data_IF_023231114178
#
_entry.id   IF_023231114178
#
_cell.length_a   1.000
_cell.length_b   1.000
_cell.length_c   1.000
_cell.angle_alpha   90.00
_cell.angle_beta   90.00
_cell.angle_gamma   90.00
#
_symmetry.space_group_name_H-M   'P 1'
#
loop_
_entity.id
_entity.type
_entity.pdbx_description
1 polymer ?
2 water ?
#
# COMPACT_ATOMS: atom_id res chain seq x y z
N UNK A 3 -12.93 -4.02 7.71
CA UNK A 3 -11.71 -4.21 6.86
C UNK A 3 -11.43 -3.00 5.98
N UNK A 4 -12.47 -2.51 5.34
CA UNK A 4 -12.34 -1.41 4.38
C UNK A 4 -11.80 -0.14 5.01
N UNK A 5 -12.33 0.24 6.17
CA UNK A 5 -11.87 1.48 6.81
C UNK A 5 -10.40 1.43 7.20
N UNK A 6 -9.93 0.26 7.64
CA UNK A 6 -8.52 0.11 7.93
C UNK A 6 -7.67 0.29 6.68
N UNK A 7 -8.14 -0.21 5.55
CA UNK A 7 -7.42 0.00 4.29
C UNK A 7 -7.44 1.47 3.87
N UNK A 8 -8.58 2.14 4.02
CA UNK A 8 -8.60 3.58 3.70
C UNK A 8 -7.57 4.32 4.55
N UNK A 9 -7.56 4.01 5.85
CA UNK A 9 -6.60 4.61 6.76
C UNK A 9 -5.14 4.35 6.35
N UNK A 10 -4.84 3.14 5.88
CA UNK A 10 -3.50 2.84 5.37
C UNK A 10 -3.14 3.79 4.24
N UNK A 11 -4.07 3.99 3.32
CA UNK A 11 -3.83 4.89 2.20
C UNK A 11 -3.71 6.34 2.65
N UNK A 12 -4.56 6.77 3.58
CA UNK A 12 -4.44 8.12 4.14
C UNK A 12 -3.06 8.31 4.84
N UNK A 13 -2.55 7.26 5.47
CA UNK A 13 -1.23 7.32 6.12
C UNK A 13 -0.09 7.53 5.13
N UNK A 14 -0.33 7.21 3.86
CA UNK A 14 0.65 7.43 2.81
C UNK A 14 0.59 8.84 2.27
N UNK A 15 -0.39 9.61 2.72
CA UNK A 15 -0.54 10.98 2.27
C UNK A 15 -1.67 11.18 1.29
N UNK A 16 -2.42 10.12 0.97
CA UNK A 16 -3.58 10.27 0.09
C UNK A 16 -4.82 10.76 0.84
N UNK A 17 -5.74 11.35 0.11
CA UNK A 17 -6.93 11.89 0.73
C UNK A 17 -7.98 10.79 0.87
N UNK A 18 -8.81 10.89 1.91
CA UNK A 18 -9.82 9.88 2.22
C UNK A 18 -10.72 9.45 1.05
N UNK A 19 -11.30 10.40 0.33
CA UNK A 19 -12.21 10.05 -0.75
C UNK A 19 -11.51 9.39 -1.94
N UNK A 20 -10.39 9.96 -2.39
CA UNK A 20 -9.63 9.32 -3.45
C UNK A 20 -9.19 7.90 -3.04
N UNK A 21 -8.83 7.73 -1.76
CA UNK A 21 -8.50 6.40 -1.22
C UNK A 21 -9.66 5.42 -1.29
N UNK A 22 -10.82 5.86 -0.81
CA UNK A 22 -12.02 5.03 -0.84
C UNK A 22 -12.39 4.63 -2.24
N UNK A 23 -12.27 5.59 -3.15
CA UNK A 23 -12.65 5.35 -4.55
C UNK A 23 -11.71 4.37 -5.23
N UNK A 24 -10.41 4.48 -4.93
CA UNK A 24 -9.41 3.51 -5.41
C UNK A 24 -9.68 2.11 -4.87
N UNK A 25 -9.99 2.02 -3.58
CA UNK A 25 -10.32 0.72 -3.02
C UNK A 25 -11.60 0.10 -3.59
N UNK A 26 -12.60 0.94 -3.85
CA UNK A 26 -13.84 0.49 -4.50
C UNK A 26 -13.52 -0.12 -5.86
N UNK A 27 -12.78 0.62 -6.68
CA UNK A 27 -12.37 0.13 -8.02
C UNK A 27 -11.63 -1.19 -7.90
N UNK A 28 -10.77 -1.26 -6.89
CA UNK A 28 -9.90 -2.42 -6.66
C UNK A 28 -10.60 -3.57 -5.92
N UNK A 29 -11.89 -3.40 -5.64
CA UNK A 29 -12.65 -4.38 -4.89
C UNK A 29 -12.02 -4.75 -3.55
N UNK A 30 -11.50 -3.75 -2.86
CA UNK A 30 -10.90 -3.93 -1.55
C UNK A 30 -9.44 -4.36 -1.50
N UNK A 31 -8.80 -4.50 -2.65
CA UNK A 31 -7.41 -4.94 -2.71
C UNK A 31 -6.50 -3.72 -2.49
N UNK A 32 -5.92 -3.62 -1.30
CA UNK A 32 -5.18 -2.45 -0.90
C UNK A 32 -3.93 -2.29 -1.75
N UNK A 33 -3.27 -3.39 -2.06
CA UNK A 33 -2.04 -3.31 -2.85
C UNK A 33 -2.32 -2.75 -4.24
N UNK A 34 -3.44 -3.16 -4.84
CA UNK A 34 -3.87 -2.62 -6.13
C UNK A 34 -4.26 -1.15 -6.03
N UNK A 35 -5.03 -0.80 -5.01
CA UNK A 35 -5.48 0.58 -4.82
C UNK A 35 -4.31 1.51 -4.62
N UNK A 36 -3.34 1.10 -3.81
CA UNK A 36 -2.13 1.90 -3.60
C UNK A 36 -1.44 2.15 -4.94
N UNK A 37 -1.24 1.08 -5.72
CA UNK A 37 -0.55 1.18 -7.02
C UNK A 37 -1.23 2.22 -7.90
N UNK A 38 -2.57 2.22 -7.90
CA UNK A 38 -3.37 3.25 -8.61
C UNK A 38 -3.00 4.67 -8.22
N UNK A 39 -2.90 4.91 -6.91
CA UNK A 39 -2.70 6.24 -6.38
C UNK A 39 -1.27 6.79 -6.47
N UNK A 40 -0.28 5.91 -6.62
CA UNK A 40 1.12 6.32 -6.64
C UNK A 40 1.51 7.21 -7.81
N UNK B 6 -2.73 -7.99 2.86
CA UNK B 6 -2.01 -7.19 1.82
C UNK B 6 -0.51 -7.14 2.14
N UNK B 7 0.29 -7.05 1.09
CA UNK B 7 1.73 -6.98 1.26
C UNK B 7 2.16 -5.65 1.84
N UNK B 8 1.46 -4.57 1.51
CA UNK B 8 1.76 -3.28 2.14
C UNK B 8 1.53 -3.39 3.65
N UNK B 9 0.41 -4.00 4.05
CA UNK B 9 0.14 -4.16 5.49
C UNK B 9 1.25 -4.96 6.19
N UNK B 10 1.75 -6.00 5.53
CA UNK B 10 2.84 -6.82 6.07
C UNK B 10 4.10 -6.00 6.24
N UNK B 11 4.46 -5.21 5.23
CA UNK B 11 5.64 -4.36 5.34
C UNK B 11 5.50 -3.31 6.43
N UNK B 12 4.32 -2.69 6.54
CA UNK B 12 4.07 -1.70 7.59
C UNK B 12 4.21 -2.36 8.96
N UNK B 13 3.69 -3.58 9.09
CA UNK B 13 3.80 -4.33 10.34
C UNK B 13 5.25 -4.61 10.71
N UNK B 14 6.12 -4.75 9.72
CA UNK B 14 7.53 -4.96 10.00
C UNK B 14 8.25 -3.67 10.38
N UNK B 15 7.56 -2.53 10.24
CA UNK B 15 8.07 -1.22 10.65
C UNK B 15 8.39 -0.22 9.55
N UNK B 16 8.08 -0.56 8.30
CA UNK B 16 8.38 0.32 7.19
C UNK B 16 7.33 1.42 7.08
N UNK B 17 7.74 2.54 6.50
CA UNK B 17 6.84 3.67 6.21
C UNK B 17 5.82 3.26 5.14
N UNK B 18 4.54 3.53 5.36
CA UNK B 18 3.50 3.10 4.41
C UNK B 18 3.70 3.50 2.95
N UNK B 19 3.98 4.78 2.69
CA UNK B 19 4.21 5.20 1.32
C UNK B 19 5.47 4.53 0.72
N UNK B 20 6.55 4.51 1.49
CA UNK B 20 7.77 3.84 1.02
C UNK B 20 7.51 2.37 0.72
N UNK B 21 6.70 1.71 1.56
CA UNK B 21 6.33 0.32 1.35
C UNK B 21 5.55 0.13 0.05
N UNK B 22 4.57 1.00 -0.19
CA UNK B 22 3.80 0.96 -1.44
C UNK B 22 4.70 1.16 -2.65
N UNK B 23 5.62 2.11 -2.55
CA UNK B 23 6.49 2.44 -3.68
C UNK B 23 7.45 1.30 -3.95
N UNK B 24 8.00 0.72 -2.89
CA UNK B 24 8.90 -0.42 -3.05
C UNK B 24 8.19 -1.64 -3.60
N UNK B 25 6.94 -1.88 -3.19
CA UNK B 25 6.23 -3.03 -3.71
C UNK B 25 5.94 -2.86 -5.20
N UNK B 26 5.58 -1.65 -5.61
CA UNK B 26 5.39 -1.38 -7.03
C UNK B 26 6.69 -1.59 -7.81
N UNK B 27 7.79 -1.03 -7.31
CA UNK B 27 9.13 -1.25 -7.89
C UNK B 27 9.45 -2.75 -8.04
N UNK B 28 9.05 -3.53 -7.03
CA UNK B 28 9.33 -4.96 -6.94
C UNK B 28 8.30 -5.82 -7.68
N UNK B 29 7.41 -5.19 -8.45
CA UNK B 29 6.37 -5.96 -9.15
C UNK B 29 5.58 -6.88 -8.24
N UNK B 30 5.33 -6.42 -7.00
CA UNK B 30 4.50 -7.17 -6.04
C UNK B 30 5.21 -8.23 -5.23
N UNK B 31 6.53 -8.35 -5.36
CA UNK B 31 7.26 -9.33 -4.59
C UNK B 31 7.63 -8.74 -3.23
N UNK B 32 7.08 -9.31 -2.17
CA UNK B 32 7.28 -8.82 -0.81
C UNK B 32 8.75 -8.87 -0.38
N UNK B 33 9.41 -9.96 -0.71
CA UNK B 33 10.81 -10.15 -0.34
C UNK B 33 11.74 -9.13 -1.02
N UNK B 34 11.52 -8.92 -2.31
CA UNK B 34 12.26 -7.94 -3.06
C UNK B 34 12.01 -6.53 -2.51
N UNK B 35 10.75 -6.23 -2.23
CA UNK B 35 10.37 -4.91 -1.74
C UNK B 35 11.08 -4.61 -0.42
N UNK B 36 11.06 -5.59 0.48
CA UNK B 36 11.74 -5.42 1.77
C UNK B 36 13.24 -5.14 1.56
N UNK B 37 13.85 -5.84 0.61
CA UNK B 37 15.26 -5.64 0.33
C UNK B 37 15.52 -4.22 -0.17
N UNK B 38 14.60 -3.68 -0.97
CA UNK B 38 14.75 -2.32 -1.47
C UNK B 38 14.67 -1.27 -0.35
N UNK B 39 13.94 -1.60 0.70
CA UNK B 39 13.73 -0.69 1.82
C UNK B 39 14.79 -0.77 2.90
N UNK B 40 15.66 -1.77 2.84
CA UNK B 40 16.67 -2.00 3.88
C UNK B 40 18.08 -1.69 3.44
#
# INVERSE_FOLDING_TARGET
DPGLNSKIAQLVSMGFDPLEAAQALDAANGDLDVAASFLL
DPGLNSKIAQLVSMGFDPLEAAQALDAANGDLDVAASFLL
#
